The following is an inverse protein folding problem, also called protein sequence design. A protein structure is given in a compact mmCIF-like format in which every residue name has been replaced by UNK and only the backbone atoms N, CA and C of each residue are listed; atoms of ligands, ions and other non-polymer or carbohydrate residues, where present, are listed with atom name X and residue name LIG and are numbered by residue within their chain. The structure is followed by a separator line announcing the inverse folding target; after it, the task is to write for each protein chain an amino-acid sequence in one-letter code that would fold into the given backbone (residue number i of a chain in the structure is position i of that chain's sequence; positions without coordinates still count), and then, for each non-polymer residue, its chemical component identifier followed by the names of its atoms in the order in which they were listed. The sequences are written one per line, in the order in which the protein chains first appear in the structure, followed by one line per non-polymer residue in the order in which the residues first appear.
data_IF_478808500694
#
_entry.id   IF_478808500694
#
_cell.length_a   1.000
_cell.length_b   1.000
_cell.length_c   1.000
_cell.angle_alpha   90.00
_cell.angle_beta   90.00
_cell.angle_gamma   90.00
#
_symmetry.space_group_name_H-M   'P 1'
#
loop_
_entity.id
_entity.type
_entity.pdbx_description
1 polymer ?
#
# COMPACT_ATOMS: atom_id res chain seq x y z
N UNK A 1 23.58 4.42 6.85
CA UNK A 1 23.42 3.01 7.40
C UNK A 1 23.86 2.18 6.44
N UNK A 2 24.62 0.83 7.30
CA UNK A 2 24.97 -0.27 6.38
C UNK A 2 23.82 -1.26 6.51
N UNK A 3 23.34 -1.72 5.56
CA UNK A 3 22.08 -2.45 5.42
C UNK A 3 22.63 -4.10 5.32
N UNK A 4 21.80 -5.42 5.87
CA UNK A 4 22.12 -6.28 5.36
C UNK A 4 22.27 -6.94 4.26
N UNK A 5 21.54 -6.34 2.81
CA UNK A 5 22.01 -6.57 1.81
C UNK A 5 20.66 -5.39 1.38
N UNK A 6 20.77 -5.22 -0.27
CA UNK A 6 19.94 -3.73 -1.05
C UNK A 6 18.63 -3.83 -0.42
N UNK A 7 18.04 -2.30 -0.36
CA UNK A 7 16.63 -2.20 -0.09
C UNK A 7 16.41 -1.16 -1.53
N UNK A 8 15.33 -1.94 -1.96
CA UNK A 8 14.41 -0.84 -3.16
C UNK A 8 13.23 -0.41 -2.75
N UNK A 9 13.09 0.89 -3.03
CA UNK A 9 11.86 1.44 -3.13
C UNK A 9 11.26 1.68 -4.39
N UNK A 10 9.97 1.43 -4.28
CA UNK A 10 8.86 1.76 -5.35
C UNK A 10 7.87 2.04 -5.30
N UNK A 11 7.29 2.97 -6.34
CA UNK A 11 6.41 4.16 -6.01
C UNK A 11 5.63 4.14 -7.20
N UNK A 12 3.77 3.51 -7.01
CA UNK A 12 3.09 3.47 -7.86
C UNK A 12 2.20 4.45 -7.36
N UNK A 13 1.36 5.57 -8.36
CA UNK A 13 0.42 6.87 -8.21
C UNK A 13 -1.19 6.37 -8.31
N UNK A 14 -1.45 4.70 -8.59
CA UNK A 14 -2.55 4.23 -8.87
C UNK A 14 -2.15 2.42 -8.66
N UNK A 15 -3.44 1.82 -8.63
CA UNK A 15 -3.88 0.18 -8.47
C UNK A 15 -3.25 -0.16 -9.50
N UNK A 16 -3.13 0.32 -10.69
CA UNK A 16 -2.30 -0.22 -11.89
C UNK A 16 -1.32 -0.97 -11.87
N UNK A 17 -0.54 -0.70 -10.81
CA UNK A 17 0.62 -0.97 -10.59
C UNK A 17 1.35 -0.99 -11.57
N UNK A 18 1.86 -0.03 -12.77
CA UNK A 18 2.68 -0.33 -13.29
C UNK A 18 4.40 -0.14 -12.79
N UNK A 19 4.66 0.53 -11.84
CA UNK A 19 5.67 0.16 -11.13
C UNK A 19 6.18 -0.96 -10.28
N UNK A 20 5.20 -1.96 -10.43
CA UNK A 20 5.21 -3.24 -9.82
C UNK A 20 5.63 -2.57 -8.20
N UNK A 21 5.06 -1.69 -6.96
CA UNK A 21 5.39 -1.48 -5.90
C UNK A 21 5.46 -3.12 -5.17
N UNK A 22 4.60 -4.01 -4.79
CA UNK A 22 4.71 -5.51 -4.33
C UNK A 22 5.48 -6.01 -4.72
N UNK A 23 6.40 -5.98 -5.81
CA UNK A 23 7.68 -6.71 -5.98
C UNK A 23 9.07 -5.93 -5.24
N UNK A 24 9.51 -5.18 -4.78
CA UNK A 24 10.13 -4.08 -4.07
C UNK A 24 10.45 -4.02 -2.90
N UNK A 25 11.86 -4.15 -2.21
CA UNK A 25 11.66 -4.55 -0.72
C UNK A 25 10.50 -3.40 0.29
N UNK A 26 10.23 -1.85 -0.27
CA UNK A 26 9.45 -1.41 0.25
C UNK A 26 8.56 -0.84 -0.97
N UNK A 27 7.29 -0.72 -1.21
CA UNK A 27 5.95 -0.46 -2.41
C UNK A 27 5.34 -0.02 -1.68
N UNK A 28 5.06 1.67 -1.89
CA UNK A 28 3.82 2.36 -1.74
C UNK A 28 3.07 2.35 -3.52
N UNK A 29 1.74 2.05 -3.16
CA UNK A 29 0.45 2.24 -4.17
C UNK A 29 -0.50 3.31 -3.74
N UNK A 30 -0.45 4.54 -4.49
CA UNK A 30 -1.73 4.96 -4.28
C UNK A 30 -3.24 4.82 -4.50
N UNK A 31 -4.33 4.75 -3.64
CA UNK A 31 -5.06 4.62 -3.95
C UNK A 31 -6.53 5.74 -3.40
N UNK A 32 -7.40 5.98 -4.44
CA UNK A 32 -8.51 6.66 -4.13
C UNK A 32 -10.05 5.81 -4.10
N UNK A 33 -10.02 5.95 -2.56
CA UNK A 33 -11.77 5.53 -2.11
C UNK A 33 -12.59 6.69 -2.50
N UNK A 34 -13.27 5.49 -3.30
CA UNK A 34 -15.03 6.33 -3.68
C UNK A 34 -15.61 6.97 -2.84
N UNK A 35 -15.88 7.94 -2.34
CA UNK A 35 -17.02 8.50 -1.27
C UNK A 35 -18.14 8.95 -2.12
N UNK A 36 -19.17 7.50 -1.96
CA UNK A 36 -20.65 7.76 -2.58
C UNK A 36 -21.68 8.40 -1.90
N UNK A 37 -22.20 9.40 -2.20
CA UNK A 37 -23.43 10.18 -1.39
C UNK A 37 -24.96 9.65 -2.58
N UNK A 38 -25.47 8.86 -2.01
CA UNK A 38 -26.81 8.10 -2.83
C UNK A 38 -27.97 9.42 -3.30
N UNK A 39 -27.69 10.63 -1.89
CA UNK A 39 -29.17 11.44 -1.72
C UNK A 39 -28.86 12.24 -3.80
N UNK A 40 -27.60 12.28 -3.79
CA UNK A 40 -27.16 13.12 -4.94
C UNK A 40 -27.31 12.27 -6.26
N UNK A 41 -27.53 10.88 -6.35
CA UNK A 41 -27.86 10.04 -7.09
C UNK A 41 -29.04 10.52 -8.00
N UNK A 42 -29.05 10.88 -9.23
CA UNK A 42 -29.96 11.51 -10.10
C UNK A 42 -30.23 10.28 -11.02
N UNK A 43 -30.35 8.67 -10.48
CA UNK A 43 -30.31 8.10 -11.62
C UNK A 43 -30.44 8.12 -13.31
N UNK A 44 -29.48 8.41 -13.54
CA UNK A 44 -29.02 8.94 -15.38
C UNK A 44 -29.16 7.41 -15.62
N UNK A 45 -30.85 7.73 -17.18
CA UNK A 45 -30.48 6.49 -18.00
C UNK A 45 -29.11 5.98 -18.77
N UNK A 46 -28.05 7.02 -18.69
CA UNK A 46 -26.15 6.67 -19.12
C UNK A 46 -25.50 6.73 -17.66
N UNK A 47 -25.26 6.43 -17.17
CA UNK A 47 -24.32 6.47 -15.78
C UNK A 47 -22.48 6.52 -16.34
N UNK A 48 -22.25 7.89 -16.21
CA UNK A 48 -20.79 8.46 -16.97
C UNK A 48 -19.47 7.43 -15.64
N UNK A 49 -20.21 7.34 -14.65
CA UNK A 49 -19.22 6.44 -13.35
C UNK A 49 -19.19 5.24 -13.99
N UNK A 50 -20.79 4.74 -14.12
CA UNK A 50 -20.87 2.99 -14.25
C UNK A 50 -19.92 2.87 -15.90
N UNK A 51 -20.01 3.73 -16.60
CA UNK A 51 -19.67 3.40 -18.13
C UNK A 51 -18.33 4.03 -18.16
N UNK A 52 -17.50 4.29 -16.92
CA UNK A 52 -15.74 4.81 -16.99
C UNK A 52 -15.38 3.47 -15.93
N UNK A 53 -15.57 3.07 -15.23
CA UNK A 53 -15.08 2.50 -14.28
C UNK A 53 -14.78 0.62 -14.72
N UNK A 54 -13.27 0.67 -14.92
CA UNK A 54 -12.75 -0.47 -15.24
C UNK A 54 -13.08 -1.31 -14.74
N UNK A 55 -13.20 -1.72 -13.36
CA UNK A 55 -13.17 -2.99 -12.87
C UNK A 55 -14.78 -3.62 -12.67
N UNK A 56 -15.44 -2.50 -13.43
CA UNK A 56 -17.19 -2.61 -13.45
C UNK A 56 -17.77 -3.21 -11.66
N UNK A 57 -17.24 -2.94 -10.87
CA UNK A 57 -17.32 -2.26 -9.53
C UNK A 57 -18.64 -1.46 -9.79
N UNK A 58 -18.68 -0.28 -10.53
CA UNK A 58 -19.83 0.66 -10.17
C UNK A 58 -21.26 0.28 -11.47
N UNK A 59 -22.06 -0.20 -10.64
CA UNK A 59 -23.28 -0.31 -11.40
C UNK A 59 -24.58 0.21 -10.92
N UNK A 60 -25.72 0.69 -12.32
CA UNK A 60 -26.67 1.50 -11.89
C UNK A 60 -27.87 -0.16 -11.62
N UNK A 61 -28.31 0.08 -10.07
CA UNK A 61 -29.39 -0.91 -9.94
C UNK A 61 -30.64 -0.36 -9.62
N UNK A 62 -31.54 -0.80 -9.73
CA UNK A 62 -32.77 -0.12 -9.45
C UNK A 62 -32.58 1.93 -9.42
N UNK A 63 -32.20 2.35 -10.55
CA UNK A 63 -32.31 3.65 -10.99
C UNK A 63 -31.29 4.29 -10.50
N UNK A 64 -30.42 4.01 -9.28
CA UNK A 64 -29.44 4.46 -8.13
C UNK A 64 -28.26 3.84 -9.26
N UNK A 65 -27.14 4.39 -8.72
CA UNK A 65 -25.62 4.02 -8.50
C UNK A 65 -25.11 3.34 -7.51
N UNK A 66 -24.98 2.31 -7.44
CA UNK A 66 -23.81 1.00 -6.65
C UNK A 66 -22.55 0.50 -6.41
N UNK A 67 -21.49 0.95 -6.00
CA UNK A 67 -20.23 0.69 -5.56
C UNK A 67 -19.28 -0.85 -4.96
N UNK A 68 -19.46 -1.79 -5.65
CA UNK A 68 -19.49 -3.03 -5.13
C UNK A 68 -17.75 -2.76 -4.47
N UNK A 69 -17.75 -2.61 -3.31
CA UNK A 69 -16.29 -2.66 -2.59
C UNK A 69 -15.22 -4.05 -2.96
N UNK A 70 -15.86 -4.76 -3.55
CA UNK A 70 -15.21 -6.40 -3.27
C UNK A 70 -14.64 -6.52 -4.71
N UNK A 71 -14.96 -5.56 -5.57
CA UNK A 71 -14.56 -5.88 -6.76
C UNK A 71 -13.91 -4.32 -7.10
N UNK A 72 -13.99 -3.44 -6.40
CA UNK A 72 -13.70 -1.85 -6.54
C UNK A 72 -12.04 -2.01 -6.52
N UNK A 73 -11.55 -1.50 -7.24
CA UNK A 73 -9.88 -1.28 -7.16
C UNK A 73 -9.72 0.01 -6.81
N UNK A 74 -10.23 0.64 -6.35
CA UNK A 74 -10.04 2.52 -5.30
C UNK A 74 -9.34 3.14 -5.96
N UNK A 75 -9.55 2.94 -7.75
CA UNK A 75 -8.53 3.26 -8.77
C UNK A 75 -8.64 5.06 -9.13
N UNK A 76 -9.82 5.55 -8.18
CA UNK A 76 -9.96 6.79 -8.56
C UNK A 76 -10.69 7.59 -9.80
N UNK A 77 -10.81 6.46 -10.62
CA UNK A 77 -11.24 6.67 -12.29
C UNK A 77 -12.79 7.26 -12.21
N UNK A 78 -13.41 7.18 -11.15
CA UNK A 78 -14.84 7.31 -10.93
C UNK A 78 -15.49 8.71 -10.18
N UNK A 79 -13.88 9.46 -9.35
CA UNK A 79 -13.98 10.55 -8.63
C UNK A 79 -13.89 11.75 -9.87
N UNK A 80 -15.01 12.54 -9.84
CA UNK A 80 -15.22 13.79 -10.38
C UNK A 80 -15.83 13.79 -11.88
N UNK A 81 -16.29 12.04 -12.28
CA UNK A 81 -16.90 11.90 -13.53
C UNK A 81 -18.63 11.97 -13.46
N UNK A 82 -19.09 12.13 -11.75
CA UNK A 82 -20.81 12.57 -11.73
C UNK A 82 -21.19 13.96 -11.96
N UNK A 83 -21.74 14.09 -13.23
CA UNK A 83 -21.78 16.16 -12.90
C UNK A 83 -22.95 16.29 -11.75
N UNK A 84 -23.62 15.50 -10.94
CA UNK A 84 -24.42 15.96 -9.72
C UNK A 84 -23.20 15.37 -8.58
N UNK A 85 -22.20 15.59 -8.73
CA UNK A 85 -21.56 15.48 -7.51
C UNK A 85 -22.12 13.96 -6.61
N UNK A 86 -22.58 13.21 -7.21
CA UNK A 86 -22.88 11.58 -6.66
C UNK A 86 -21.92 11.16 -5.68
N UNK A 87 -20.34 10.78 -6.68
CA UNK A 87 -19.14 10.61 -6.23
C UNK A 87 -18.07 11.19 -5.88
N UNK A 88 -17.80 11.96 -5.14
CA UNK A 88 -16.98 13.11 -4.31
C UNK A 88 -15.83 13.53 -5.06
N UNK A 89 -15.29 14.51 -5.26
CA UNK A 89 -13.91 14.84 -5.52
C UNK A 89 -12.71 15.38 -4.65
N UNK A 90 -13.82 15.18 -3.04
CA UNK A 90 -12.92 15.31 -2.02
C UNK A 90 -12.78 13.63 -1.66
N UNK A 91 -12.49 12.84 -2.53
CA UNK A 91 -12.25 11.37 -1.74
C UNK A 91 -10.87 11.40 -1.52
N UNK A 92 -10.32 10.61 -0.15
CA UNK A 92 -8.86 10.77 -0.11
C UNK A 92 -7.74 9.72 -0.86
N UNK A 93 -7.02 10.85 -0.80
CA UNK A 93 -5.87 9.54 -1.24
C UNK A 93 -4.85 9.14 0.04
N UNK A 94 -5.23 7.75 -0.29
CA UNK A 94 -4.37 6.58 1.02
C UNK A 94 -3.56 5.76 -0.03
N UNK A 95 -2.48 5.44 0.88
CA UNK A 95 -1.43 4.72 0.34
C UNK A 95 -1.45 3.24 0.73
N UNK A 96 -1.35 1.95 0.04
CA UNK A 96 -1.35 0.64 0.60
C UNK A 96 0.61 0.31 0.50
N UNK A 97 0.67 0.00 1.36
CA UNK A 97 2.69 -0.02 1.73
C UNK A 97 2.43 -2.18 1.53
N UNK A 98 3.16 -2.14 0.54
CA UNK A 98 3.81 -3.38 0.58
C UNK A 98 5.62 -3.71 0.80
N UNK A 99 5.45 -4.63 1.90
CA UNK A 99 7.02 -5.13 2.12
C UNK A 99 7.63 -6.32 1.78
N UNK A 100 9.11 -6.59 1.59
CA UNK A 100 9.85 -7.60 1.53
C UNK A 100 9.55 -8.08 -0.25
N UNK A 101 9.15 -7.70 -0.91
CA UNK A 101 8.85 -8.06 -2.31
C UNK A 101 10.17 -8.42 -3.19
N UNK A 102 10.19 -8.82 -4.29
CA UNK A 102 11.64 -9.36 -4.80
C UNK A 102 11.00 -9.90 -5.82
N UNK A 103 12.18 -9.44 -7.08
CA UNK A 103 11.66 -9.55 -8.62
C UNK A 103 13.26 -10.32 -8.76
N UNK A 104 12.81 -11.25 -9.87
CA UNK A 104 14.39 -12.10 -10.20
C UNK A 104 13.74 -13.60 -10.37
N UNK A 105 14.67 -14.19 -10.26
CA UNK A 105 15.02 -15.72 -9.95
C UNK A 105 14.01 -16.10 -8.79
N UNK A 106 14.14 -15.45 -7.79
CA UNK A 106 13.23 -15.82 -7.01
C UNK A 106 12.40 -14.83 -6.72
N UNK A 107 10.76 -14.90 -6.93
CA UNK A 107 10.23 -13.34 -6.95
C UNK A 107 9.41 -14.06 -5.86
N UNK A 108 9.23 -12.94 -4.93
CA UNK A 108 8.43 -13.39 -3.95
C UNK A 108 7.24 -11.81 -3.88
N UNK A 109 5.93 -12.10 -3.68
CA UNK A 109 5.21 -10.64 -3.53
C UNK A 109 5.26 -10.65 -1.95
N UNK A 110 5.73 -8.32 -2.00
CA UNK A 110 5.44 -8.06 -0.78
C UNK A 110 4.35 -8.64 0.16
N UNK A 111 4.54 -7.80 1.45
CA UNK A 111 3.48 -8.62 2.41
C UNK A 111 2.57 -7.17 2.29
N UNK A 112 1.64 -7.00 1.90
CA UNK A 112 0.91 -5.58 2.23
C UNK A 112 0.18 -5.59 4.26
N UNK A 113 0.71 -4.66 4.21
CA UNK A 113 -0.05 -4.07 5.48
C UNK A 113 -1.17 -4.12 5.87
N UNK A 114 -1.74 -4.09 6.66
CA UNK A 114 -3.43 -4.41 7.36
C UNK A 114 -3.97 -3.65 6.92
N UNK A 115 -4.18 -1.75 7.10
CA UNK A 115 -3.90 -0.94 6.94
C UNK A 115 -3.62 0.05 5.75
N UNK A 116 -4.96 1.32 5.08
CA UNK A 116 -4.07 2.08 4.12
C UNK A 116 -3.22 3.03 5.43
N UNK A 117 -2.79 3.98 4.98
CA UNK A 117 -1.62 5.05 5.43
C UNK A 117 -1.74 6.19 4.88
N UNK A 118 -1.62 7.52 5.71
CA UNK A 118 -1.12 8.53 4.74
C UNK A 118 -0.11 9.42 4.31
N UNK A 119 0.19 10.27 3.67
CA UNK A 119 1.33 10.45 2.84
C UNK A 119 2.59 11.30 3.73
N UNK A 120 1.75 11.34 4.92
CA UNK A 120 2.98 11.61 6.36
C UNK A 120 3.55 10.34 6.92
N UNK A 121 2.51 9.01 7.19
CA UNK A 121 3.27 7.83 7.03
C UNK A 121 4.24 7.77 6.89
N UNK A 122 4.07 7.51 5.34
CA UNK A 122 5.03 6.80 4.29
C UNK A 122 6.71 6.94 4.75
N UNK A 123 6.88 8.28 4.92
CA UNK A 123 8.81 8.40 5.35
C UNK A 123 9.00 7.66 6.83
N UNK A 124 8.21 8.22 7.75
CA UNK A 124 8.02 7.08 8.75
C UNK A 124 8.30 5.74 8.64
N UNK A 125 7.62 5.13 8.18
CA UNK A 125 7.22 3.99 7.76
C UNK A 125 8.21 3.47 6.47
N UNK A 126 9.25 3.99 5.74
CA UNK A 126 10.27 3.62 4.99
C UNK A 126 11.40 3.51 6.65
N UNK A 127 11.71 4.63 7.66
CA UNK A 127 12.73 4.58 8.26
C UNK A 127 12.68 3.52 8.78
N UNK A 128 11.52 2.72 9.61
CA UNK A 128 11.08 1.52 10.63
C UNK A 128 11.49 0.91 9.94
N UNK A 129 11.10 0.01 8.35
CA UNK A 129 11.05 -0.80 7.76
C UNK A 129 13.02 -0.74 7.61
N UNK A 130 13.46 -0.05 7.18
CA UNK A 130 14.97 0.00 7.55
C UNK A 130 15.43 -0.50 8.70
N UNK A 131 15.14 0.33 9.56
CA UNK A 131 15.80 -0.03 11.25
C UNK A 131 15.65 -1.77 11.13
N UNK A 132 14.10 -2.15 11.19
CA UNK A 132 13.97 -3.47 11.35
C UNK A 132 14.67 -4.44 10.48
N UNK A 133 14.66 -4.15 9.29
CA UNK A 133 15.39 -5.13 8.46
C UNK A 133 16.82 -5.14 9.30
N UNK A 134 17.58 -4.05 9.43
CA UNK A 134 18.76 -3.91 9.99
C UNK A 134 19.38 -4.93 11.50
N UNK A 135 17.96 -4.79 11.94
CA UNK A 135 18.36 -5.26 13.42
C UNK A 135 17.63 -6.97 13.34
N UNK A 136 16.82 -7.51 12.46
CA UNK A 136 16.76 -8.47 12.07
C UNK A 136 17.34 -9.79 11.51
N UNK A 137 17.63 -9.21 10.33
CA UNK A 137 18.32 -9.80 9.18
C UNK A 137 19.61 -10.18 9.53
N UNK A 138 20.12 -11.36 8.57
CA UNK A 138 20.99 -12.17 8.83
C UNK A 138 21.86 -11.10 7.40
N UNK A 139 23.49 -11.08 7.69
CA UNK A 139 24.48 -10.56 6.52
C UNK A 139 24.08 -11.45 5.33
N UNK A 140 23.51 -10.48 3.81
CA UNK A 140 23.11 -11.37 2.46
C UNK A 140 21.95 -11.58 2.71
N UNK A 141 21.12 -11.58 4.23
CA UNK A 141 19.40 -11.91 4.06
C UNK A 141 18.94 -10.99 3.13
N UNK A 142 17.68 -11.20 2.47
CA UNK A 142 16.75 -10.48 1.97
C UNK A 142 15.81 -9.57 2.85
N UNK A 143 15.01 -8.62 2.77
CA UNK A 143 13.84 -8.15 4.06
C UNK A 143 12.99 -9.36 3.83
N UNK A 144 12.33 -9.87 2.60
CA UNK A 144 11.01 -10.64 2.51
C UNK A 144 11.38 -12.07 3.19
N UNK A 145 12.85 -12.36 2.77
CA UNK A 145 12.80 -13.67 3.53
C UNK A 145 13.09 -13.75 5.54
N UNK A 146 13.95 -12.55 5.53
CA UNK A 146 13.99 -12.15 7.19
C UNK A 146 12.13 -12.04 7.92
N UNK A 147 11.43 -11.51 6.78
CA UNK A 147 9.87 -11.53 7.56
C UNK A 147 9.38 -12.66 7.45
N UNK A 148 9.61 -13.82 6.58
CA UNK A 148 8.77 -15.33 6.29
C UNK A 148 9.79 -15.92 7.58
N UNK A 149 10.64 -15.71 8.17
CA UNK A 149 11.66 -16.04 9.31
C UNK A 149 10.94 -15.68 10.60
N UNK A 150 11.19 -14.44 10.58
CA UNK A 150 10.76 -13.76 11.69
C UNK A 150 8.96 -13.77 12.18
N UNK A 151 8.23 -13.39 10.98
CA UNK A 151 6.74 -13.27 11.05
C UNK A 151 6.66 -11.88 10.60
N UNK A 152 5.57 -11.54 10.01
CA UNK A 152 4.73 -10.19 9.45
C UNK A 152 4.00 -10.05 10.16
N UNK A 153 3.26 -10.91 11.26
CA UNK A 153 2.71 -9.72 12.31
C UNK A 153 3.39 -9.39 13.42
N UNK A 154 4.88 -9.60 13.50
CA UNK A 154 5.90 -9.07 14.27
C UNK A 154 6.56 -7.60 13.51
N UNK A 155 6.60 -7.91 12.57
CA UNK A 155 6.96 -7.20 11.16
C UNK A 155 6.01 -5.35 11.45
N UNK A 156 4.53 -6.02 11.23
CA UNK A 156 3.55 -4.80 11.31
C UNK A 156 3.34 -4.02 12.39
N UNK A 157 3.38 -4.93 13.57
CA UNK A 157 3.41 -4.10 15.00
C UNK A 157 4.50 -3.45 14.70
N UNK A 158 5.54 -3.96 15.03
CA UNK A 158 7.09 -3.11 14.92
C UNK A 158 7.11 -1.69 14.15
N UNK A 159 6.32 -1.86 12.92
CA UNK A 159 6.20 -0.72 12.14
C UNK A 159 5.41 0.64 12.68
N UNK A 160 3.66 0.04 13.34
CA UNK A 160 3.13 0.67 14.00
C UNK A 160 3.45 1.29 15.46
N UNK A 161 4.65 0.61 16.05
CA UNK A 161 4.64 1.19 17.19
C UNK A 161 5.89 2.35 16.80
N UNK A 162 6.14 2.81 18.14
CA UNK A 162 7.36 4.05 18.14
C UNK A 162 8.75 3.38 18.56
N UNK A 163 8.81 2.11 18.66
CA UNK A 163 10.18 1.33 19.65
C UNK A 163 11.17 1.71 18.47
N UNK A 164 10.87 1.11 17.29
CA UNK A 164 11.87 1.18 16.43
C UNK A 164 12.89 2.71 16.06
N UNK A 165 12.09 3.98 16.42
CA UNK A 165 12.56 4.93 15.62
C UNK A 165 13.31 5.68 17.18
N UNK A 166 12.81 5.16 18.37
CA UNK A 166 13.02 5.39 20.20
C UNK A 166 14.42 4.67 19.99
N UNK A 167 14.60 3.91 19.48
CA UNK A 167 15.86 2.82 19.67
C UNK A 167 16.79 3.22 18.56
N UNK A 168 16.59 4.29 17.40
CA UNK A 168 17.27 4.76 16.59
C UNK A 168 18.87 4.57 16.59
N UNK A 169 19.44 4.97 17.50
CA UNK A 169 21.09 5.25 17.30
C UNK A 169 21.71 3.73 18.03
N UNK A 170 20.59 3.14 19.15
CA UNK A 170 21.02 2.22 19.22
C UNK A 170 21.48 0.95 18.10
N UNK A 171 19.98 0.89 17.22
CA UNK A 171 19.88 -0.08 16.54
C UNK A 171 21.30 0.42 15.26
N UNK A 172 21.48 1.69 14.87
CA UNK A 172 22.40 1.92 14.26
C UNK A 172 23.94 1.68 14.04
N UNK A 173 24.28 1.28 15.96
CA UNK A 173 25.43 1.18 16.41
C UNK A 173 25.29 -0.40 16.09
N UNK A 174 24.89 -0.89 16.15
CA UNK A 174 24.44 -2.60 16.07
C UNK A 174 25.55 -2.84 14.60
N UNK A 175 26.21 -3.88 14.50
CA UNK A 175 26.20 -4.60 13.68
C UNK A 175 25.49 -5.46 12.91
N UNK A 176 25.44 -5.80 11.29
CA UNK A 176 25.16 -7.05 11.36
C UNK A 176 24.87 -8.24 11.64
N UNK A 177 23.71 -8.83 11.89
CA UNK A 177 23.57 -10.23 12.73
C UNK A 177 24.53 -11.04 11.36
N UNK A 178 25.23 -11.93 11.83
CA UNK A 178 25.69 -13.41 11.40
C UNK A 178 24.85 -14.25 11.07
N UNK A 179 24.70 -15.04 10.27
CA UNK A 179 24.20 -16.32 10.21
C UNK A 179 25.03 -17.43 11.06
N UNK A 180 23.75 -17.80 12.01
CA UNK A 180 24.93 -18.98 13.23
C UNK A 180 25.68 -20.23 12.43
#
# INVERSE_FOLDING_TARGET
MKLPHKFKISVGGCPNSCMKPALNDFGVEGHKVPVFNSDMCRGCAVCQIEKSCPSKAARVVDGKLKIDASVCKECGVCVGKCPFKAVSHESETVYRIYVGGTWGKNSRMGTALSRYVTEDEILPLIEKTMLWFKENAYAKERLGMAIDRVGADKLEAALFSDDLLARKDEILAKEVLQHP
#
